data_IF_261502541848
#
_entry.id   IF_261502541848
#
_cell.length_a   1.000
_cell.length_b   1.000
_cell.length_c   1.000
_cell.angle_alpha   90.00
_cell.angle_beta   90.00
_cell.angle_gamma   90.00
#
_symmetry.space_group_name_H-M   'P 1'
#
loop_
_entity.id
_entity.type
_entity.pdbx_description
1 polymer ?
#
# COMPACT_ATOMS: atom_id res chain seq x y z
N UNK A 1 3.25 -37.58 -11.11
CA UNK A 1 3.92 -36.88 -11.00
C UNK A 1 4.33 -35.58 -11.24
N UNK A 2 3.67 -34.12 -11.21
CA UNK A 2 3.61 -33.21 -11.77
C UNK A 2 4.91 -32.16 -11.70
N UNK A 3 5.37 -31.34 -12.48
CA UNK A 3 5.92 -29.73 -12.27
C UNK A 3 5.10 -28.84 -11.41
N UNK A 4 5.44 -28.29 -10.77
CA UNK A 4 4.60 -26.60 -10.23
C UNK A 4 6.32 -25.75 -10.01
N UNK A 5 5.58 -24.44 -10.83
CA UNK A 5 6.78 -23.25 -10.84
C UNK A 5 5.90 -21.99 -10.51
N UNK A 6 6.06 -21.33 -9.66
CA UNK A 6 5.34 -19.87 -9.47
C UNK A 6 6.66 -18.82 -9.50
N UNK A 7 6.53 -18.25 -10.69
CA UNK A 7 7.25 -16.83 -10.53
C UNK A 7 6.85 -15.89 -9.77
N UNK A 8 7.76 -14.83 -9.34
CA UNK A 8 7.25 -13.70 -8.47
C UNK A 8 7.37 -12.27 -9.25
N UNK A 9 7.44 -12.52 -10.67
CA UNK A 9 6.90 -11.57 -11.62
C UNK A 9 7.51 -11.99 -12.84
N UNK A 10 6.38 -11.25 -14.18
CA UNK A 10 6.51 -11.17 -15.19
C UNK A 10 7.82 -11.12 -15.57
N UNK A 11 8.61 -11.20 -16.60
CA UNK A 11 9.86 -10.77 -17.33
C UNK A 11 10.24 -9.84 -17.34
N UNK A 12 9.29 -8.69 -17.74
CA UNK A 12 9.72 -7.20 -17.33
C UNK A 12 9.18 -6.41 -16.29
N UNK A 13 8.97 -7.31 -14.77
CA UNK A 13 8.35 -6.45 -13.71
C UNK A 13 9.01 -7.00 -12.52
N UNK A 14 9.11 -5.91 -11.80
CA UNK A 14 9.86 -6.43 -10.82
C UNK A 14 9.27 -7.05 -9.43
N UNK A 15 9.96 -7.95 -8.79
CA UNK A 15 9.44 -8.63 -7.78
C UNK A 15 9.74 -8.16 -6.49
N UNK A 16 8.32 -7.08 -5.97
CA UNK A 16 8.26 -6.03 -4.72
C UNK A 16 8.54 -6.84 -3.12
N UNK A 17 9.83 -6.84 -2.51
CA UNK A 17 9.81 -6.34 -1.05
C UNK A 17 9.38 -5.35 -0.50
N UNK A 18 7.94 -5.29 0.08
CA UNK A 18 8.00 -3.66 0.92
C UNK A 18 8.07 -3.97 2.13
N UNK A 19 8.83 -2.93 2.89
CA UNK A 19 9.22 -3.18 4.51
C UNK A 19 7.86 -3.61 5.64
N UNK A 20 6.56 -2.88 5.04
CA UNK A 20 5.46 -3.70 6.27
C UNK A 20 5.04 -4.48 6.12
N UNK A 21 5.33 -5.61 4.92
CA UNK A 21 4.94 -6.67 4.81
C UNK A 21 6.00 -8.32 5.40
N UNK A 22 7.29 -7.40 5.61
CA UNK A 22 8.32 -8.07 6.55
C UNK A 22 8.85 -9.18 5.68
N UNK A 23 8.37 -9.51 4.39
CA UNK A 23 8.79 -10.64 2.96
C UNK A 23 8.51 -10.22 1.99
N UNK A 24 8.71 -11.02 1.09
CA UNK A 24 8.58 -10.63 -0.83
C UNK A 24 6.92 -10.38 -0.77
N UNK A 25 5.95 -9.94 -1.63
CA UNK A 25 4.98 -9.78 -1.41
C UNK A 25 4.29 -11.09 -2.03
N UNK A 26 5.14 -11.71 -3.12
CA UNK A 26 4.46 -13.21 -3.51
C UNK A 26 4.56 -14.29 -2.27
N UNK A 27 5.71 -13.96 -1.66
CA UNK A 27 5.21 -14.57 -0.15
C UNK A 27 4.27 -14.52 0.88
N UNK A 28 3.77 -13.14 0.78
CA UNK A 28 2.66 -12.57 1.68
C UNK A 28 1.69 -12.82 0.72
N UNK A 29 1.50 -13.13 -0.42
CA UNK A 29 0.37 -13.81 -0.63
C UNK A 29 -0.10 -15.11 -1.02
N UNK A 30 0.90 -16.06 -0.75
CA UNK A 30 0.66 -17.09 -0.90
C UNK A 30 0.33 -17.48 0.65
N UNK A 31 0.81 -17.44 1.75
CA UNK A 31 0.77 -17.28 3.44
C UNK A 31 -0.55 -16.79 3.01
N UNK A 32 -1.27 -15.80 3.08
CA UNK A 32 -2.26 -14.89 3.39
C UNK A 32 -3.51 -16.11 2.25
N UNK A 33 -3.11 -16.35 1.08
CA UNK A 33 -4.24 -17.28 0.56
C UNK A 33 -4.29 -18.52 1.43
N UNK A 34 -3.48 -18.93 2.28
CA UNK A 34 -3.09 -20.44 2.64
C UNK A 34 -3.67 -20.05 4.21
N UNK A 35 -3.68 -18.89 5.07
CA UNK A 35 -4.58 -18.53 6.16
C UNK A 35 -5.83 -18.54 5.79
N UNK A 36 -6.24 -17.92 4.39
CA UNK A 36 -7.82 -17.05 4.72
C UNK A 36 -8.49 -17.86 3.78
N UNK A 37 -8.38 -18.47 2.51
CA UNK A 37 -8.46 -18.75 1.90
C UNK A 37 -9.31 -20.61 1.56
N UNK A 38 -10.43 -21.15 2.14
CA UNK A 38 -10.69 -22.12 1.77
C UNK A 38 -10.78 -23.01 0.75
N UNK A 39 -11.03 -22.19 -0.23
CA UNK A 39 -11.73 -23.12 -1.83
C UNK A 39 -10.25 -23.08 -2.78
N UNK A 40 -8.96 -23.06 -2.07
CA UNK A 40 -7.80 -23.79 -2.24
C UNK A 40 -7.73 -25.02 -1.88
N UNK A 41 -8.32 -25.74 -0.95
CA UNK A 41 -8.31 -27.00 0.02
C UNK A 41 -8.82 -28.07 -0.84
N UNK A 42 -8.87 -29.13 -1.04
CA UNK A 42 -9.88 -30.12 -1.56
C UNK A 42 -10.06 -31.12 -0.34
N UNK A 43 -11.45 -31.03 -0.21
CA UNK A 43 -12.51 -31.88 0.89
C UNK A 43 -11.74 -31.06 2.11
N UNK A 44 -11.69 -30.19 1.81
CA UNK A 44 -11.49 -28.85 3.08
C UNK A 44 -10.65 -29.11 3.99
N UNK A 45 -9.10 -29.39 3.52
CA UNK A 45 -8.05 -30.04 4.67
C UNK A 45 -6.87 -30.26 3.95
N UNK A 46 -7.14 -30.49 2.13
CA UNK A 46 -5.94 -30.59 1.72
C UNK A 46 -5.48 -30.10 0.83
N UNK A 47 -4.21 -29.53 1.09
CA UNK A 47 -3.87 -27.98 0.04
C UNK A 47 -3.64 -28.83 -1.69
N UNK A 48 -3.95 -27.98 -2.11
CA UNK A 48 -4.16 -28.17 -3.78
C UNK A 48 -3.31 -27.12 -4.60
N UNK A 49 -2.22 -27.42 -4.76
CA UNK A 49 -1.24 -26.28 -5.69
C UNK A 49 -1.76 -25.72 -6.36
N UNK A 50 -2.55 -25.97 -7.51
CA UNK A 50 -2.68 -25.42 -8.33
C UNK A 50 -4.18 -24.12 -8.34
N UNK A 51 -4.70 -24.73 -7.27
CA UNK A 51 -5.78 -23.41 -6.76
C UNK A 51 -4.83 -22.31 -5.77
N UNK A 52 -4.07 -22.99 -5.13
CA UNK A 52 -3.21 -21.69 -3.74
C UNK A 52 -2.31 -21.10 -5.01
N UNK A 53 -1.81 -21.70 -5.69
CA UNK A 53 -1.07 -20.31 -6.67
C UNK A 53 -2.10 -19.09 -7.69
N UNK A 54 -3.38 -20.16 -8.25
CA UNK A 54 -4.16 -19.19 -8.93
C UNK A 54 -4.49 -18.08 -7.74
N UNK A 55 -5.16 -18.36 -6.83
CA UNK A 55 -5.64 -18.26 -5.31
C UNK A 55 -4.94 -16.63 -4.87
N UNK A 56 -3.75 -16.81 -5.30
CA UNK A 56 -2.35 -16.28 -4.12
C UNK A 56 -1.59 -15.35 -5.69
N UNK A 57 -2.08 -15.60 -7.29
CA UNK A 57 -2.00 -14.71 -8.10
C UNK A 57 -2.77 -13.59 -7.78
N UNK A 58 -4.09 -13.86 -7.90
CA UNK A 58 -5.21 -12.84 -7.62
C UNK A 58 -4.95 -12.26 -6.42
N UNK A 59 -4.76 -12.36 -5.70
CA UNK A 59 -4.45 -11.79 -4.43
C UNK A 59 -3.37 -10.62 -4.55
N UNK A 60 -2.22 -11.44 -4.81
CA UNK A 60 -1.18 -10.71 -5.26
C UNK A 60 -1.64 -9.11 -5.94
N UNK A 61 -2.03 -9.78 -7.20
CA UNK A 61 -3.09 -8.80 -8.60
C UNK A 61 -3.48 -7.59 -7.57
N UNK A 62 -4.66 -7.74 -6.64
CA UNK A 62 -5.03 -7.04 -6.12
C UNK A 62 -4.71 -6.29 -5.16
N UNK A 63 -3.66 -6.55 -4.20
CA UNK A 63 -2.77 -5.82 -3.61
C UNK A 63 -1.81 -4.95 -4.21
N UNK A 64 -1.19 -5.48 -5.18
CA UNK A 64 -0.12 -4.26 -5.86
C UNK A 64 -1.08 -3.07 -6.53
N UNK A 65 -2.26 -3.83 -7.22
CA UNK A 65 -3.20 -2.86 -7.94
C UNK A 65 -3.82 -1.59 -7.02
N UNK A 66 -4.09 -2.04 -5.76
CA UNK A 66 -4.21 -1.66 -4.04
C UNK A 66 -3.15 -0.39 -4.55
N UNK A 67 -1.82 -0.72 -4.22
CA UNK A 67 -0.69 -0.12 -3.77
C UNK A 67 -0.59 0.92 -5.41
N UNK A 68 -0.99 0.75 -6.02
CA UNK A 68 -0.41 1.67 -7.26
C UNK A 68 0.70 1.17 -7.97
N UNK A 69 1.12 -0.12 -7.31
CA UNK A 69 2.31 -0.90 -8.21
C UNK A 69 1.26 -2.08 -9.14
N UNK A 70 2.73 -2.47 -10.03
CA UNK A 70 2.94 -3.55 -10.96
C UNK A 70 3.36 -4.86 -10.70
N UNK A 71 2.84 -6.08 -10.50
CA UNK A 71 3.19 -7.46 -10.28
C UNK A 71 2.37 -7.88 -10.66
N UNK A 72 3.09 -8.91 -11.28
CA UNK A 72 1.76 -10.47 -11.94
C UNK A 72 3.10 -11.79 -11.55
N UNK A 73 2.20 -12.28 -10.79
CA UNK A 73 3.40 -13.92 -10.48
C UNK A 73 2.60 -14.61 -11.30
N UNK A 74 3.45 -15.72 -11.79
CA UNK A 74 3.38 -16.12 -13.15
C UNK A 74 3.44 -17.82 -12.54
N UNK A 75 2.29 -18.81 -12.19
CA UNK A 75 2.07 -19.83 -12.21
C UNK A 75 2.47 -21.05 -13.84
N UNK A 76 2.98 -21.91 -13.37
CA UNK A 76 3.08 -22.61 -14.77
C UNK A 76 3.15 -24.48 -13.70
N UNK A 77 2.04 -24.83 -14.83
CA UNK A 77 1.77 -26.50 -14.29
C UNK A 77 0.57 -26.67 -14.52
N UNK A 78 -0.49 -27.96 -14.77
CA UNK A 78 -1.57 -28.14 -15.13
C UNK A 78 -1.93 -29.38 -14.46
N UNK A 79 -1.32 -29.48 -13.16
CA UNK A 79 -1.32 -31.02 -12.87
C UNK A 79 -2.47 -30.57 -11.43
N UNK A 80 -3.03 -31.35 -11.28
CA UNK A 80 -4.19 -31.34 -9.72
C UNK A 80 -3.39 -32.53 -8.73
N UNK A 81 -2.06 -31.46 -7.79
CA UNK A 81 -1.56 -32.12 -7.05
C UNK A 81 -1.98 -31.51 -5.86
N UNK A 82 -2.18 -32.48 -4.85
CA UNK A 82 -2.31 -32.20 -2.89
C UNK A 82 -1.06 -32.11 -2.67
N UNK A 83 -0.63 -31.24 -1.77
CA UNK A 83 0.61 -31.21 -1.09
C UNK A 83 0.09 -31.05 0.19
N UNK A 84 -0.32 -32.15 1.37
CA UNK A 84 -0.05 -32.35 2.62
C UNK A 84 -1.66 -31.53 3.04
N UNK A 85 -1.83 -31.25 4.43
CA UNK A 85 -2.71 -31.07 5.21
C UNK A 85 -2.83 -29.45 5.60
N UNK A 86 -4.04 -28.74 5.73
CA UNK A 86 -3.88 -27.57 6.35
C UNK A 86 -5.33 -27.42 7.28
N UNK A 87 -4.59 -27.69 8.70
CA UNK A 87 -5.97 -27.51 9.82
C UNK A 87 -5.31 -26.26 10.46
N UNK A 88 -6.45 -25.92 11.37
CA UNK A 88 -6.40 -25.01 12.33
C UNK A 88 -4.52 -24.53 12.87
N UNK A 89 -4.46 -25.16 13.12
CA UNK A 89 -3.21 -25.84 13.94
C UNK A 89 -1.82 -24.78 12.62
N UNK A 90 -1.26 -25.10 11.66
CA UNK A 90 -0.95 -24.53 10.64
C UNK A 90 -1.51 -23.33 9.96
N UNK A 91 -2.96 -22.94 10.06
CA UNK A 91 -3.11 -22.00 9.59
C UNK A 91 -2.59 -20.33 10.83
N UNK A 92 -3.14 -21.06 12.09
CA UNK A 92 -2.99 -20.10 13.53
C UNK A 92 -1.24 -19.98 13.48
N UNK A 93 -0.24 -20.99 13.02
CA UNK A 93 1.07 -20.55 13.14
C UNK A 93 1.19 -19.41 12.09
N UNK A 94 0.31 -19.04 10.93
CA UNK A 94 0.75 -18.03 9.85
C UNK A 94 0.75 -16.92 10.52
N UNK A 95 1.70 -15.76 11.45
CA UNK A 95 1.77 -14.63 11.34
C UNK A 95 2.15 -13.55 10.50
N UNK A 96 1.02 -13.17 9.56
CA UNK A 96 1.13 -11.73 8.76
C UNK A 96 1.21 -10.67 9.05
N UNK A 97 1.86 -9.67 8.78
CA UNK A 97 1.98 -8.26 9.24
C UNK A 97 0.68 -7.40 8.78
N UNK A 98 0.07 -7.05 9.53
CA UNK A 98 -0.99 -5.75 9.13
C UNK A 98 -0.84 -5.39 7.76
N UNK A 99 -1.75 -5.20 7.33
CA UNK A 99 -2.46 -4.15 6.19
C UNK A 99 -2.58 -2.72 6.70
N UNK A 100 -1.36 -1.78 6.05
CA UNK A 100 -1.49 -0.59 6.52
C UNK A 100 -1.76 0.33 5.31
N UNK A 101 -2.59 1.99 5.88
CA UNK A 101 -3.41 2.58 5.18
C UNK A 101 -2.39 2.80 4.11
N UNK A 102 -3.00 3.00 2.65
CA UNK A 102 -2.49 3.34 1.43
C UNK A 102 -2.31 4.99 1.49
N UNK A 103 -1.27 5.97 1.49
CA UNK A 103 -1.72 7.15 1.35
C UNK A 103 -0.70 7.55 0.26
N UNK A 104 -1.60 9.37 -0.52
CA UNK A 104 -0.37 10.16 -1.17
C UNK A 104 -0.85 11.61 -1.09
N UNK A 105 -0.12 12.10 -1.62
CA UNK A 105 -0.25 13.46 -1.75
C UNK A 105 -1.58 14.19 -2.77
N UNK A 106 -2.43 14.04 -3.16
CA UNK A 106 -3.52 13.67 -4.68
C UNK A 106 -3.64 15.67 -5.13
N UNK A 107 -3.32 16.43 -4.48
CA UNK A 107 -3.64 17.60 -4.99
C UNK A 107 -3.05 18.65 -3.97
N UNK A 108 -2.61 20.07 -4.92
CA UNK A 108 -2.04 21.02 -3.55
C UNK A 108 -1.88 22.56 -4.23
N UNK A 109 -2.63 23.41 -3.51
CA UNK A 109 -3.20 24.17 -4.37
C UNK A 109 -2.97 25.74 -3.14
N UNK A 110 -2.61 26.72 -4.18
CA UNK A 110 -2.28 28.22 -3.72
C UNK A 110 -4.08 28.49 -3.67
N UNK A 111 -4.39 29.52 -2.97
CA UNK A 111 -5.54 29.60 -3.18
C UNK A 111 -5.79 31.38 -3.88
N UNK A 112 -4.68 31.54 -3.85
CA UNK A 112 -4.15 32.96 -4.37
C UNK A 112 -4.39 33.00 -5.90
N UNK A 113 -3.44 32.05 -6.64
CA UNK A 113 -3.27 31.54 -8.02
C UNK A 113 -4.01 30.39 -8.45
N UNK A 114 -4.16 29.86 -7.80
CA UNK A 114 -5.06 28.42 -7.73
C UNK A 114 -3.41 27.17 -8.42
N UNK A 115 -2.42 27.69 -8.31
CA UNK A 115 -1.22 26.68 -8.59
C UNK A 115 -0.29 26.60 -7.14
N UNK A 116 0.34 25.36 -7.50
CA UNK A 116 1.50 24.68 -6.47
C UNK A 116 2.76 25.92 -6.22
N UNK A 117 2.85 27.12 -6.45
CA UNK A 117 3.70 27.85 -6.48
C UNK A 117 5.31 27.67 -5.43
N UNK A 118 4.50 27.17 -4.22
CA UNK A 118 5.78 26.33 -3.24
C UNK A 118 6.38 25.06 -3.76
N UNK A 119 5.78 24.19 -4.76
CA UNK A 119 6.02 22.87 -5.07
C UNK A 119 6.09 21.75 -3.62
N UNK A 120 4.91 22.18 -3.18
CA UNK A 120 4.81 21.30 -1.68
C UNK A 120 4.10 19.75 -2.18
N UNK A 121 3.28 19.50 -3.23
CA UNK A 121 2.96 18.26 -3.75
C UNK A 121 4.47 17.42 -4.28
N UNK A 122 4.86 17.67 -4.69
CA UNK A 122 6.06 16.84 -4.88
C UNK A 122 6.99 16.69 -3.32
N UNK A 123 6.99 17.67 -2.91
CA UNK A 123 7.90 17.62 -1.21
C UNK A 123 6.88 16.52 0.05
N UNK A 124 5.60 16.71 -0.11
CA UNK A 124 4.91 16.07 0.46
C UNK A 124 5.24 14.24 -0.05
N UNK A 125 4.66 14.46 -1.32
CA UNK A 125 5.15 13.07 -1.72
C UNK A 125 6.17 12.63 -1.88
N UNK A 126 7.19 12.99 -1.85
CA UNK A 126 8.77 12.49 -1.66
C UNK A 126 8.93 12.14 0.03
N UNK A 127 8.41 12.77 0.73
CA UNK A 127 8.46 12.51 2.12
C UNK A 127 7.71 11.51 2.21
N UNK A 128 6.32 11.37 2.34
CA UNK A 128 5.50 10.32 2.26
C UNK A 128 6.45 8.68 1.69
N UNK A 129 7.04 8.28 0.45
CA UNK A 129 7.68 8.15 0.18
C UNK A 129 9.08 7.72 0.81
N UNK A 130 9.84 8.37 1.51
CA UNK A 130 10.71 8.19 2.12
C UNK A 130 10.49 8.01 3.78
N UNK A 131 9.31 8.38 4.75
CA UNK A 131 8.76 7.58 5.48
C UNK A 131 8.31 6.22 5.83
N UNK A 132 7.60 6.02 4.32
CA UNK A 132 7.13 4.99 4.28
C UNK A 132 8.41 3.88 3.89
N UNK A 133 9.23 3.80 3.58
CA UNK A 133 10.12 2.73 3.30
C UNK A 133 11.44 2.97 4.30
N UNK A 134 11.32 3.74 5.32
CA UNK A 134 12.52 3.81 6.51
C UNK A 134 12.40 2.60 7.65
N UNK A 135 10.83 3.01 8.11
CA UNK A 135 10.77 1.66 9.31
C UNK A 135 9.63 1.17 9.23
N UNK A 136 10.01 -0.25 9.49
CA UNK A 136 9.42 -1.44 9.39
C UNK A 136 7.63 -1.21 10.73
N UNK A 137 8.04 0.10 11.24
CA UNK A 137 6.90 0.43 12.34
C UNK A 137 5.90 1.64 11.58
N UNK A 138 6.49 2.05 10.03
CA UNK A 138 5.32 3.33 9.18
C UNK A 138 3.92 2.75 9.50
N UNK A 139 2.99 3.83 10.17
CA UNK A 139 1.97 3.33 10.22
C UNK A 139 0.99 3.64 8.60
N UNK A 140 1.71 3.99 7.68
CA UNK A 140 1.09 3.92 6.23
C UNK A 140 1.75 3.37 5.21
N UNK A 141 1.58 3.48 4.19
CA UNK A 141 2.18 3.11 3.01
C UNK A 141 2.43 3.90 1.85
N UNK A 142 2.96 4.57 1.18
CA UNK A 142 3.10 5.54 -0.20
C UNK A 142 2.75 4.76 -1.13
N UNK A 143 1.70 5.30 -1.76
CA UNK A 143 1.18 5.26 -3.45
C UNK A 143 1.90 5.96 -4.38
N UNK A 144 2.57 5.57 -5.39
CA UNK A 144 3.04 6.55 -6.63
C UNK A 144 2.14 6.34 -7.42
N UNK A 145 0.63 6.09 -7.60
CA UNK A 145 -0.48 6.40 -8.61
C UNK A 145 -1.61 6.23 -7.96
N UNK A 146 -2.58 7.25 -8.37
CA UNK A 146 -4.02 7.25 -7.53
C UNK A 146 -5.03 5.86 -7.94
N UNK A 147 -5.49 5.21 -7.13
CA UNK A 147 -6.38 4.74 -7.42
C UNK A 147 -7.38 4.26 -5.89
N UNK A 148 -8.43 3.70 -6.48
CA UNK A 148 -10.06 3.76 -5.32
C UNK A 148 -9.72 3.40 -3.80
N UNK A 149 -8.47 2.67 -3.88
CA UNK A 149 -7.45 2.35 -2.45
C UNK A 149 -7.06 3.42 -1.81
N UNK A 150 -6.73 4.18 -2.29
CA UNK A 150 -5.30 5.23 -2.12
C UNK A 150 -6.52 6.28 -0.95
N UNK A 151 -5.84 6.69 0.00
CA UNK A 151 -6.24 7.61 1.11
C UNK A 151 -5.66 9.23 0.28
N UNK A 152 -6.16 9.97 0.08
CA UNK A 152 -5.65 11.05 -0.48
C UNK A 152 -5.99 12.51 0.10
N UNK A 153 -4.31 12.60 0.52
CA UNK A 153 -4.32 14.21 0.82
C UNK A 153 -4.49 15.17 0.04
N UNK A 154 -5.02 16.35 0.46
CA UNK A 154 -5.23 17.39 -0.59
C UNK A 154 -5.37 18.50 0.38
N UNK A 155 -4.71 19.30 -0.28
CA UNK A 155 -3.65 20.48 0.59
C UNK A 155 -4.07 21.85 -0.48
N UNK A 156 -4.80 23.16 0.43
CA UNK A 156 -5.25 24.39 0.11
C UNK A 156 -4.45 25.35 1.18
N UNK A 157 -3.92 25.89 0.40
CA UNK A 157 -2.63 27.17 1.40
C UNK A 157 -3.13 28.63 0.60
N UNK A 158 -2.39 29.51 1.92
CA UNK A 158 -2.07 31.13 1.50
C UNK A 158 -0.88 31.06 1.99
N UNK A 159 -0.20 32.01 1.48
CA UNK A 159 1.38 32.60 1.93
C UNK A 159 0.80 34.19 2.47
N UNK A 160 1.03 34.44 3.70
CA UNK A 160 1.24 35.89 4.52
C UNK A 160 2.79 36.07 4.44
N UNK A 161 3.43 36.88 4.14
CA UNK A 161 4.70 37.42 4.12
C UNK A 161 5.49 36.21 4.22
N UNK A 162 6.09 35.45 5.47
CA UNK A 162 6.72 34.28 5.41
C UNK A 162 5.97 33.43 6.23
N UNK A 163 5.00 33.24 6.61
CA UNK A 163 4.09 32.25 6.68
C UNK A 163 3.19 31.38 5.72
N UNK A 164 2.71 30.41 6.10
CA UNK A 164 2.01 29.57 5.10
C UNK A 164 1.22 28.62 6.11
N UNK A 165 -0.08 29.17 5.63
CA UNK A 165 -1.24 28.68 6.36
C UNK A 165 -1.74 27.32 5.00
N UNK A 166 -1.52 26.07 5.89
CA UNK A 166 -2.54 25.11 4.89
C UNK A 166 -3.87 24.28 5.56
N UNK A 167 -4.72 24.34 4.74
CA UNK A 167 -5.69 23.36 5.51
C UNK A 167 -5.66 21.99 4.28
N UNK A 168 -5.57 21.16 5.51
CA UNK A 168 -5.20 19.37 5.14
C UNK A 168 -6.19 18.88 5.24
N UNK A 169 -6.75 18.52 4.09
CA UNK A 169 -7.64 17.29 4.31
C UNK A 169 -7.27 16.12 3.70
N UNK A 170 -7.79 14.87 4.40
CA UNK A 170 -8.14 13.31 3.98
C UNK A 170 -8.96 13.06 3.22
N UNK A 171 -9.15 12.25 2.50
CA UNK A 171 -10.38 11.47 1.68
C UNK A 171 -9.90 10.16 1.47
N UNK A 172 -10.99 9.41 1.94
CA UNK A 172 -10.97 7.85 0.87
C UNK A 172 -12.11 8.08 0.33
N UNK A 173 -12.18 7.80 -1.23
CA UNK A 173 -13.07 7.89 -2.26
C UNK A 173 -13.39 9.59 -2.00
N UNK A 174 -14.69 10.04 -2.04
CA UNK A 174 -15.34 10.77 -1.93
C UNK A 174 -15.64 11.17 -0.55
N UNK A 175 -15.42 10.26 0.35
CA UNK A 175 -15.82 10.68 2.34
C UNK A 175 -14.29 11.01 2.06
N UNK A 176 -14.71 12.46 3.16
CA UNK A 176 -13.30 13.07 3.75
C UNK A 176 -13.22 12.32 5.13
N UNK A 177 -11.60 11.97 5.28
CA UNK A 177 -11.99 11.49 7.07
C UNK A 177 -11.72 12.33 7.65
N UNK A 178 -10.98 13.07 7.53
CA UNK A 178 -10.15 14.33 8.61
C UNK A 178 -9.92 15.59 7.74
N UNK A 179 -9.76 16.59 8.71
CA UNK A 179 -9.13 17.51 8.21
C UNK A 179 -8.17 18.43 9.13
N UNK A 180 -7.43 19.14 8.83
CA UNK A 180 -6.31 19.61 9.95
C UNK A 180 -5.92 21.07 9.27
N UNK A 181 -5.83 21.73 9.93
CA UNK A 181 -5.26 23.31 9.65
C UNK A 181 -3.79 22.98 10.25
N UNK A 182 -2.57 23.64 9.59
CA UNK A 182 -1.50 23.34 9.52
C UNK A 182 -0.29 24.68 9.19
N UNK A 183 0.42 25.12 10.09
CA UNK A 183 0.99 26.71 9.86
C UNK A 183 2.49 26.32 9.69
N UNK A 184 3.20 27.00 8.87
CA UNK A 184 4.89 27.05 8.62
C UNK A 184 5.21 28.20 8.30
N UNK A 185 6.58 28.06 8.23
CA UNK A 185 7.74 29.51 7.38
C UNK A 185 7.97 28.65 5.90
N UNK A 186 7.56 30.26 5.20
CA UNK A 186 8.13 29.37 3.65
C UNK A 186 9.43 29.19 3.49
N UNK A 187 10.35 29.63 4.16
CA UNK A 187 11.18 29.14 4.01
C UNK A 187 11.96 27.72 4.85
N UNK A 188 11.01 27.66 5.33
CA UNK A 188 11.20 25.91 5.93
C UNK A 188 10.37 25.41 5.84
N UNK A 189 10.28 24.83 4.68
CA UNK A 189 8.88 23.90 3.95
C UNK A 189 9.04 22.27 4.58
N UNK A 190 10.67 21.83 5.00
CA UNK A 190 10.62 20.76 4.78
C UNK A 190 9.76 20.38 6.72
N UNK A 191 10.50 21.17 7.16
CA UNK A 191 9.43 21.43 9.03
C UNK A 191 7.87 21.42 8.22
N UNK A 192 7.47 22.17 7.67
CA UNK A 192 5.58 22.02 7.11
C UNK A 192 5.62 21.04 6.42
N UNK A 193 5.72 20.64 5.90
CA UNK A 193 5.82 19.14 5.28
C UNK A 193 5.82 17.51 6.04
N UNK A 194 7.02 17.76 7.17
CA UNK A 194 7.14 16.98 8.34
C UNK A 194 5.40 16.87 9.24
N UNK A 195 5.07 17.91 9.29
CA UNK A 195 4.39 18.49 10.44
C UNK A 195 2.54 18.27 9.86
N UNK A 196 2.34 18.69 8.42
CA UNK A 196 1.71 17.87 7.62
C UNK A 196 0.87 16.85 7.19
N UNK A 197 2.06 15.68 7.05
CA UNK A 197 2.18 14.40 6.96
C UNK A 197 1.60 14.01 8.55
N UNK A 198 2.80 13.99 9.50
CA UNK A 198 2.34 13.34 10.90
C UNK A 198 1.03 13.39 11.63
N UNK A 199 0.32 14.92 10.77
CA UNK A 199 -0.73 15.36 11.56
C UNK A 199 -2.25 14.56 11.23
N UNK A 200 -2.10 14.81 9.80
CA UNK A 200 -3.39 14.11 9.28
C UNK A 200 -3.13 12.35 8.64
N UNK A 201 -1.70 11.64 8.60
CA UNK A 201 -1.65 10.41 8.63
C UNK A 201 -2.59 9.61 9.34
N UNK A 202 -2.20 10.12 10.47
CA UNK A 202 -3.09 9.15 11.66
C UNK A 202 -4.60 9.06 11.81
N UNK A 203 -5.25 9.53 10.72
CA UNK A 203 -6.72 9.40 10.58
C UNK A 203 -6.94 8.64 8.88
N UNK A 204 -6.26 7.77 8.73
CA UNK A 204 -6.39 7.22 7.30
C UNK A 204 -6.73 5.99 7.38
N UNK A 205 -6.95 5.24 8.71
CA UNK A 205 -7.81 4.19 8.88
C UNK A 205 -9.28 3.83 8.90
#
# INVERSE_FOLDING_TARGET
>A
TGMFILAASASDQSAYELPQYKQGLLTYSLLYTLKNNPEILDEGQYLNVQKWFLESEEYLQDLVENMGYEQAAQPFGTANIRVGLVNDEVKNNIHLAEEKPVVMCANVMNQGTFNDDLGLKEKVNAYLNEASSRSMESIFVYAPKETSSVNKINILYVVQDDEVICQVKLFKNTKELNQQEVRGDKNNLHALVVDIVEKIVLYAE
#
